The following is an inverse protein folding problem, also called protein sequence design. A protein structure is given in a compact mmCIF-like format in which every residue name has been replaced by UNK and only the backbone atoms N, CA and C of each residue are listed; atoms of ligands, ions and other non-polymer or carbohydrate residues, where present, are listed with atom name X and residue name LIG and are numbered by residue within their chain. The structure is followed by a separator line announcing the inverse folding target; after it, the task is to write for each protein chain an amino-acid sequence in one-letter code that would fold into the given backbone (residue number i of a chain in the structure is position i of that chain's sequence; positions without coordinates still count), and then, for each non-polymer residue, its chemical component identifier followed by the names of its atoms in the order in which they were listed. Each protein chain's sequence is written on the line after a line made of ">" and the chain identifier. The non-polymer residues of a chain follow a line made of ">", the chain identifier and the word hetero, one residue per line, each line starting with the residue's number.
data_IF_390201406334
#
_entry.id   IF_390201406334
#
_cell.length_a   1.000
_cell.length_b   1.000
_cell.length_c   1.000
_cell.angle_alpha   90.00
_cell.angle_beta   90.00
_cell.angle_gamma   90.00
#
_symmetry.space_group_name_H-M   'P 1'
#
loop_
_entity.id
_entity.type
_entity.pdbx_description
1 polymer ?
#
# COMPACT_ATOMS: atom_id res chain seq x y z
N UNK A 1 10.09 -0.54 16.70
CA UNK A 1 11.27 -0.40 15.74
C UNK A 1 9.83 -0.80 14.28
N UNK A 2 9.60 -2.47 14.13
CA UNK A 2 8.43 -2.84 12.88
C UNK A 2 8.02 -1.19 12.69
N UNK A 3 7.10 -1.28 13.87
CA UNK A 3 6.10 0.12 13.46
C UNK A 3 6.40 1.05 12.23
N UNK A 4 7.58 1.57 12.34
CA UNK A 4 8.87 2.94 11.73
C UNK A 4 8.79 2.31 10.72
N UNK A 5 9.50 1.24 10.46
CA UNK A 5 9.93 -0.01 9.16
C UNK A 5 8.90 -0.13 7.84
N UNK A 6 7.58 -0.65 8.61
CA UNK A 6 6.42 -0.55 7.86
C UNK A 6 5.64 1.12 7.11
N UNK A 7 5.57 2.06 8.22
CA UNK A 7 5.60 3.30 7.75
C UNK A 7 6.17 3.98 7.03
N UNK A 8 8.01 3.65 7.37
CA UNK A 8 8.97 3.89 6.06
C UNK A 8 8.60 3.70 4.66
N UNK A 9 8.48 2.15 5.02
CA UNK A 9 8.23 1.18 3.82
C UNK A 9 6.83 1.60 2.91
N UNK A 10 5.77 1.72 3.75
CA UNK A 10 4.58 2.04 3.16
C UNK A 10 4.45 3.66 2.46
N UNK A 11 5.23 4.39 2.79
CA UNK A 11 5.34 5.79 2.75
C UNK A 11 6.34 5.83 0.98
N UNK A 12 7.52 5.27 1.28
CA UNK A 12 8.06 4.92 -0.02
C UNK A 12 6.71 4.17 -1.04
N UNK A 13 6.34 3.24 -0.99
CA UNK A 13 5.35 2.73 -1.99
C UNK A 13 4.32 3.80 -2.35
N UNK A 14 3.44 4.55 -1.48
CA UNK A 14 2.67 5.23 -1.21
C UNK A 14 2.89 6.72 -2.40
N UNK A 15 4.12 7.32 -2.17
CA UNK A 15 5.29 8.31 -3.42
C UNK A 15 4.85 7.53 -4.55
N UNK A 16 5.98 6.24 -5.11
CA UNK A 16 6.26 5.64 -5.91
C UNK A 16 4.59 5.60 -7.23
N UNK A 17 3.46 4.72 -6.11
CA UNK A 17 1.71 5.06 -6.84
C UNK A 17 1.27 5.78 -7.10
N UNK A 18 1.73 6.99 -6.36
CA UNK A 18 1.35 8.58 -6.69
C UNK A 18 1.70 8.86 -8.13
N UNK A 19 3.26 8.88 -8.36
CA UNK A 19 4.08 8.96 -9.71
C UNK A 19 3.62 7.93 -10.55
N UNK A 20 3.10 7.15 -10.66
CA UNK A 20 2.66 6.26 -11.43
C UNK A 20 1.32 7.04 -11.72
N UNK A 21 0.46 7.23 -11.04
CA UNK A 21 -1.18 7.91 -11.36
C UNK A 21 -0.71 9.40 -12.39
N UNK A 22 0.27 10.30 -11.57
CA UNK A 22 0.45 11.20 -12.18
C UNK A 22 1.15 11.41 -13.39
N UNK A 23 2.18 10.45 -13.70
CA UNK A 23 2.74 10.42 -15.07
C UNK A 23 1.63 9.77 -15.77
N UNK A 24 0.18 9.20 -15.89
CA UNK A 24 -0.64 8.79 -16.70
C UNK A 24 -0.69 9.71 -17.36
N UNK A 25 -0.55 9.90 -19.16
CA UNK A 25 -1.01 10.72 -20.32
C UNK A 25 -2.77 11.29 -20.70
N UNK A 26 -3.33 9.74 -20.22
CA UNK A 26 -4.40 9.49 -20.51
C UNK A 26 -5.40 9.61 -19.03
N UNK A 27 -6.37 10.63 -18.81
CA UNK A 27 -7.23 11.14 -17.75
C UNK A 27 -8.35 9.79 -17.78
N UNK A 28 -9.17 9.28 -17.90
CA UNK A 28 -9.39 7.90 -18.04
C UNK A 28 -8.71 6.82 -17.31
N UNK A 29 -7.46 6.35 -17.63
CA UNK A 29 -6.51 5.60 -17.14
C UNK A 29 -6.72 5.95 -16.13
N UNK A 30 -5.76 7.36 -15.70
CA UNK A 30 -5.35 8.49 -14.30
C UNK A 30 -6.34 7.76 -13.11
N UNK A 31 -8.05 8.49 -13.54
CA UNK A 31 -9.30 7.91 -12.74
C UNK A 31 -9.39 6.43 -12.34
N UNK A 32 -8.82 5.90 -13.05
CA UNK A 32 -9.06 4.01 -13.43
C UNK A 32 -7.95 4.16 -12.19
N UNK A 33 -6.70 4.30 -12.26
CA UNK A 33 -5.58 4.09 -11.28
C UNK A 33 -5.85 4.19 -10.19
N UNK A 34 -6.24 5.98 -9.84
CA UNK A 34 -6.72 6.16 -8.79
C UNK A 34 -7.90 5.63 -8.14
N UNK A 35 -8.57 5.01 -8.27
CA UNK A 35 -9.54 4.21 -7.65
C UNK A 35 -9.31 2.91 -7.51
N UNK A 36 -8.35 2.23 -8.09
CA UNK A 36 -8.12 0.83 -8.29
C UNK A 36 -7.20 0.95 -6.39
N UNK A 37 -5.98 2.27 -6.73
CA UNK A 37 -5.24 2.77 -5.35
C UNK A 37 -5.86 2.87 -4.58
N UNK A 38 -6.89 3.75 -4.60
CA UNK A 38 -7.13 4.10 -3.52
C UNK A 38 -8.31 2.94 -2.80
N UNK A 39 -8.80 1.84 -3.27
CA UNK A 39 -9.75 0.92 -2.55
C UNK A 39 -8.58 0.23 -2.20
N UNK A 40 -7.34 -0.34 -2.32
CA UNK A 40 -6.32 -0.87 -1.18
C UNK A 40 -6.01 0.20 -0.62
N UNK A 41 -5.76 1.35 -0.72
CA UNK A 41 -5.53 2.18 0.40
C UNK A 41 -6.27 2.61 1.75
N UNK A 42 -7.73 2.13 1.04
CA UNK A 42 -8.17 2.39 2.37
C UNK A 42 -8.40 0.91 3.10
N UNK A 43 -8.41 -0.09 2.81
CA UNK A 43 -8.33 -1.52 3.09
C UNK A 43 -6.91 -1.84 4.27
N UNK A 44 -6.01 -1.29 3.48
CA UNK A 44 -4.46 -1.30 4.16
C UNK A 44 -4.72 -0.30 5.54
N UNK A 45 -5.41 0.58 5.99
CA UNK A 45 -5.33 2.01 6.34
C UNK A 45 -6.41 1.30 7.21
N UNK A 46 -7.38 0.74 7.18
CA UNK A 46 -8.33 0.26 8.24
C UNK A 46 -7.58 -0.78 8.72
N UNK A 47 -6.95 -2.10 8.33
CA UNK A 47 -6.21 -3.49 8.97
C UNK A 47 -5.01 -2.46 10.11
N UNK A 48 -4.41 -1.35 8.99
CA UNK A 48 -3.49 -1.11 9.95
C UNK A 48 -4.06 -0.04 11.63
N UNK A 49 -5.12 0.30 11.05
CA UNK A 49 -6.12 1.38 12.11
C UNK A 49 -6.80 0.04 13.76
N UNK A 50 -7.39 -1.00 12.88
CA UNK A 50 -8.00 -2.21 13.45
C UNK A 50 -6.34 -3.05 14.46
N UNK A 51 -5.09 -3.10 13.97
CA UNK A 51 -4.36 -3.72 14.43
C UNK A 51 -3.82 -2.86 16.12
N UNK A 52 -3.48 -1.14 15.18
CA UNK A 52 -3.20 -0.42 16.57
C UNK A 52 -4.14 0.24 17.81
N UNK A 53 -5.77 -0.37 17.34
CA UNK A 53 -6.49 -0.17 18.17
C UNK A 53 -6.41 -1.84 19.50
N UNK A 54 -6.04 -2.89 18.82
CA UNK A 54 -5.65 -3.74 19.26
C UNK A 54 -4.30 -3.73 20.49
N UNK A 55 -3.13 -3.13 20.02
CA UNK A 55 -1.77 -2.81 20.59
C UNK A 55 -1.99 -1.85 21.76
N UNK A 56 -2.98 -0.88 21.84
CA UNK A 56 -3.58 -0.33 23.07
C UNK A 56 -2.58 1.16 22.54
N UNK A 57 -2.15 1.53 21.24
CA UNK A 57 -1.01 2.53 20.99
C UNK A 57 -2.19 3.95 20.94
N UNK A 58 -1.40 4.97 21.50
CA UNK A 58 -1.80 6.38 20.99
C UNK A 58 -2.71 6.94 19.85
N UNK A 59 -3.80 7.19 19.43
CA UNK A 59 -4.51 7.22 18.54
C UNK A 59 -3.84 8.32 17.76
N UNK A 60 -3.26 9.12 18.43
CA UNK A 60 -2.38 10.63 17.99
C UNK A 60 -0.82 10.00 17.31
N UNK A 61 -0.91 9.08 17.81
CA UNK A 61 0.57 8.48 16.92
C UNK A 61 0.12 7.93 15.45
N UNK A 62 -1.19 7.37 15.36
CA UNK A 62 -1.34 6.85 14.33
C UNK A 62 -2.02 7.66 13.30
N UNK A 63 -2.69 8.51 13.81
CA UNK A 63 -3.11 9.62 13.08
C UNK A 63 -2.46 10.77 12.35
N UNK A 64 -0.90 10.58 12.88
CA UNK A 64 0.17 11.55 11.89
C UNK A 64 0.59 10.20 11.29
N UNK A 65 0.70 9.09 11.55
CA UNK A 65 1.16 8.08 10.26
C UNK A 65 0.37 7.98 9.25
N UNK A 66 -1.01 8.08 9.74
CA UNK A 66 -1.69 7.82 8.47
C UNK A 66 -2.00 8.94 7.68
N UNK A 67 -1.76 10.48 7.74
CA UNK A 67 -1.37 11.79 7.09
C UNK A 67 -0.32 11.72 6.88
N UNK A 68 1.12 11.01 7.19
CA UNK A 68 2.12 10.54 6.36
C UNK A 68 1.86 10.21 5.59
N UNK A 69 1.49 8.94 5.48
CA UNK A 69 1.07 7.75 4.56
C UNK A 69 -0.05 8.60 3.18
N UNK A 70 -0.90 9.24 3.76
CA UNK A 70 -1.75 10.07 2.34
C UNK A 70 -0.94 11.37 1.88
N UNK A 71 0.02 11.90 2.47
CA UNK A 71 0.71 13.28 1.81
C UNK A 71 1.98 12.60 1.05
N UNK A 72 2.40 11.09 1.48
CA UNK A 72 3.29 10.96 0.09
C UNK A 72 2.72 10.07 -1.14
N UNK A 73 0.99 9.80 -0.77
CA UNK A 73 0.59 9.45 -2.53
C UNK A 73 0.35 11.15 -2.79
N UNK A 74 -0.25 12.14 -2.10
CA UNK A 74 -0.34 13.35 -2.79
C UNK A 74 0.76 14.19 -3.44
N UNK A 75 1.90 14.17 -2.08
CA UNK A 75 3.52 14.24 -3.35
C UNK A 75 3.45 13.56 -4.53
N UNK A 76 3.50 12.25 -4.50
CA UNK A 76 4.00 11.67 -5.73
C UNK A 76 2.98 11.99 -6.45
N UNK A 77 1.60 11.70 -6.55
CA UNK A 77 0.41 12.67 -8.16
C UNK A 77 1.55 14.04 -8.52
N UNK A 78 1.44 14.71 -7.32
CA UNK A 78 1.81 16.40 -7.53
C UNK A 78 3.21 15.94 -8.71
N UNK A 79 4.24 15.63 -8.35
CA UNK A 79 6.05 15.25 -8.53
C UNK A 79 5.44 14.27 -9.92
N UNK A 80 4.58 13.57 -10.02
CA UNK A 80 4.06 12.62 -11.53
C UNK A 80 3.57 13.61 -12.97
N UNK A 81 2.88 14.54 -12.21
CA UNK A 81 2.31 15.60 -13.16
C UNK A 81 2.94 16.56 -13.39
N UNK A 82 4.07 16.67 -12.71
CA UNK A 82 5.53 17.88 -12.84
C UNK A 82 6.31 17.01 -14.02
N UNK A 83 6.64 15.59 -13.61
CA UNK A 83 7.83 14.76 -14.27
C UNK A 83 6.81 14.98 -15.70
N UNK A 84 5.42 14.70 -16.26
CA UNK A 84 4.78 14.98 -17.20
C UNK A 84 4.61 15.88 -17.79
N UNK A 85 4.67 17.16 -17.38
CA UNK A 85 4.50 18.75 -18.27
C UNK A 85 5.77 18.60 -18.92
N UNK A 86 7.28 18.68 -18.00
CA UNK A 86 8.37 18.62 -18.91
C UNK A 86 8.58 17.75 -19.77
N UNK A 87 8.14 16.40 -20.28
CA UNK A 87 8.50 15.44 -20.82
C UNK A 87 8.07 15.55 -22.48
N UNK A 88 8.80 15.84 -23.02
CA UNK A 88 8.89 16.08 -24.75
C UNK A 88 8.50 14.83 -25.75
N UNK A 89 8.42 13.93 -25.16
CA UNK A 89 8.75 12.69 -25.99
C UNK A 89 9.06 11.56 -24.56
N UNK A 90 7.97 10.93 -23.96
CA UNK A 90 8.25 9.69 -22.83
C UNK A 90 8.29 8.36 -23.31
N UNK A 91 9.07 7.43 -24.12
CA UNK A 91 8.68 6.00 -24.33
C UNK A 91 8.16 5.60 -23.10
N UNK A 92 6.63 4.97 -23.41
CA UNK A 92 5.72 3.85 -22.66
C UNK A 92 6.45 2.59 -21.26
N UNK A 93 7.69 3.39 -21.20
CA UNK A 93 8.29 2.34 -20.19
C UNK A 93 8.47 2.91 -18.91
N UNK A 94 7.92 4.12 -18.35
CA UNK A 94 8.87 4.55 -17.45
C UNK A 94 7.48 3.76 -16.21
N UNK A 95 6.37 3.78 -16.49
CA UNK A 95 4.79 3.08 -15.98
C UNK A 95 4.85 1.75 -15.77
N UNK A 96 5.58 0.61 -16.21
CA UNK A 96 5.81 -0.41 -15.80
C UNK A 96 6.94 -0.59 -14.99
N UNK A 97 7.70 0.27 -15.28
CA UNK A 97 9.13 0.21 -14.28
C UNK A 97 8.49 0.55 -13.09
N UNK A 98 7.67 1.72 -12.78
CA UNK A 98 7.42 2.32 -11.81
C UNK A 98 6.76 1.90 -10.25
N UNK A 99 5.70 0.67 -11.63
CA UNK A 99 4.95 -0.34 -10.81
C UNK A 99 5.48 -1.67 -10.35
N UNK A 100 6.35 -1.62 -11.37
CA UNK A 100 7.53 -3.28 -10.53
C UNK A 100 8.25 -2.66 -9.41
N UNK A 101 8.52 -1.19 -9.49
CA UNK A 101 9.15 -0.94 -7.81
C UNK A 101 8.58 -1.05 -7.07
N UNK A 102 6.78 0.01 -7.26
CA UNK A 102 5.98 -0.30 -6.32
C UNK A 102 5.40 -1.79 -5.85
N UNK A 103 5.50 -2.97 -6.29
CA UNK A 103 4.87 -4.16 -6.45
C UNK A 103 6.28 -4.63 -5.69
N UNK A 104 7.38 -4.52 -5.37
CA UNK A 104 8.79 -5.09 -5.43
C UNK A 104 9.12 -4.37 -3.72
N UNK A 105 8.51 -3.19 -3.41
CA UNK A 105 8.44 -2.24 -2.12
C UNK A 105 7.68 -3.27 -1.03
N UNK A 106 6.44 -3.43 -1.71
CA UNK A 106 5.08 -4.26 -1.23
C UNK A 106 5.69 -5.64 -1.06
N UNK A 107 6.30 -6.71 -1.65
CA UNK A 107 7.10 -7.64 -1.62
C UNK A 107 8.31 -8.15 -0.36
N UNK A 108 8.90 -7.09 -0.51
CA UNK A 108 10.04 -6.72 0.76
C UNK A 108 9.45 -6.56 1.73
N UNK A 109 8.53 -5.38 2.25
CA UNK A 109 7.56 -5.33 3.21
C UNK A 109 7.45 -6.71 3.73
N UNK A 110 6.92 -7.54 2.96
CA UNK A 110 5.76 -8.65 3.27
C UNK A 110 6.89 -10.06 4.14
N UNK A 111 8.02 -9.78 3.13
CA UNK A 111 9.14 -11.31 3.32
C UNK A 111 9.69 -10.72 4.50
N UNK A 112 10.51 -9.31 4.20
CA UNK A 112 11.26 -9.41 5.53
C UNK A 112 10.46 -8.59 6.96
N UNK A 113 9.14 -8.15 6.85
CA UNK A 113 8.88 -7.41 7.77
C UNK A 113 7.72 -8.53 8.52
N UNK A 114 6.67 -8.54 7.92
CA UNK A 114 4.98 -9.11 8.04
C UNK A 114 5.75 -10.65 8.49
N UNK A 115 6.28 -11.71 7.11
CA UNK A 115 6.39 -13.32 7.54
C UNK A 115 7.33 -13.00 8.76
N UNK A 116 8.04 -12.49 9.39
CA UNK A 116 9.13 -13.24 10.41
C UNK A 116 8.19 -13.08 11.77
N UNK A 117 7.39 -11.93 11.23
CA UNK A 117 6.51 -11.20 12.49
C UNK A 117 5.35 -12.79 13.37
N UNK A 118 4.79 -12.84 11.89
CA UNK A 118 3.91 -13.93 11.82
C UNK A 118 4.50 -15.32 12.63
N UNK A 119 5.57 -15.39 11.70
CA UNK A 119 5.89 -16.98 12.47
C UNK A 119 6.38 -16.89 13.74
N UNK A 120 6.73 -15.33 14.28
CA UNK A 120 7.01 -15.07 16.12
C UNK A 120 5.51 -15.77 16.69
N UNK A 121 4.16 -15.19 15.94
CA UNK A 121 3.50 -15.19 16.95
C UNK A 121 2.96 -16.47 17.00
N UNK A 122 2.51 -17.25 15.91
CA UNK A 122 2.46 -18.47 15.53
C UNK A 122 3.48 -19.67 16.73
N UNK A 123 4.79 -19.36 17.16
CA UNK A 123 5.54 -20.20 18.07
C UNK A 123 4.63 -19.91 19.37
N UNK A 124 4.37 -19.18 19.68
CA UNK A 124 3.43 -18.61 21.26
C UNK A 124 1.94 -18.83 21.36
N UNK A 125 1.15 -18.67 19.88
CA UNK A 125 -0.45 -18.59 19.95
C UNK A 125 -0.74 -20.12 19.24
N UNK A 126 -0.92 -20.78 19.95
CA UNK A 126 -2.39 -22.23 19.75
C UNK A 126 -3.30 -21.82 19.13
N UNK A 127 -3.64 -20.91 18.10
CA UNK A 127 -4.87 -20.85 17.38
C UNK A 127 -5.02 -21.11 16.76
N UNK A 128 -6.43 -22.07 15.93
CA UNK A 128 -6.97 -22.72 14.85
C UNK A 128 -6.54 -21.81 13.76
N UNK A 129 -5.93 -23.11 12.74
CA UNK A 129 -5.63 -22.33 11.15
C UNK A 129 -6.46 -22.52 10.08
N UNK A 130 -8.18 -22.08 10.76
CA UNK A 130 -9.32 -22.55 10.35
C UNK A 130 -9.67 -20.82 10.28
N UNK A 131 -9.08 -19.85 11.49
CA UNK A 131 -9.71 -18.86 11.02
C UNK A 131 -8.99 -17.91 10.18
N UNK A 132 -7.48 -18.03 9.98
CA UNK A 132 -6.73 -17.66 8.55
C UNK A 132 -6.98 -18.01 7.51
N UNK A 133 -7.60 -19.14 7.37
CA UNK A 133 -8.35 -19.75 6.09
C UNK A 133 -9.86 -19.48 6.07
N UNK A 134 -10.02 -19.17 6.75
CA UNK A 134 -11.73 -18.36 6.08
C UNK A 134 -11.37 -16.88 6.35
N UNK A 135 -10.48 -16.14 6.54
CA UNK A 135 -10.08 -14.80 5.99
C UNK A 135 -9.79 -15.09 4.16
N UNK A 136 -8.74 -15.62 4.30
CA UNK A 136 -8.30 -15.74 3.26
C UNK A 136 -9.35 -16.46 2.00
N UNK A 137 -10.49 -17.20 2.25
CA UNK A 137 -11.53 -17.03 1.81
C UNK A 137 -12.24 -16.18 1.34
N UNK A 138 -12.87 -15.32 2.03
CA UNK A 138 -13.55 -14.41 2.02
C UNK A 138 -13.01 -12.64 1.36
N UNK A 139 -11.15 -12.79 0.88
CA UNK A 139 -10.66 -12.46 0.73
C UNK A 139 -10.85 -12.50 -0.83
N UNK A 140 -10.29 -13.91 -1.41
CA UNK A 140 -9.91 -14.31 -2.46
C UNK A 140 -11.87 -13.98 -2.99
N UNK A 141 -13.00 -14.50 -2.34
CA UNK A 141 -14.08 -14.53 -3.19
C UNK A 141 -14.43 -12.59 -3.25
N UNK A 142 -14.01 -11.83 -2.15
CA UNK A 142 -13.62 -10.40 -2.17
C UNK A 142 -13.63 -9.84 -3.83
N UNK A 143 -12.09 -10.49 -3.96
CA UNK A 143 -11.42 -10.63 -5.55
C UNK A 143 -12.01 -11.39 -6.46
N UNK A 144 -12.67 -12.11 -6.88
CA UNK A 144 -13.24 -13.01 -8.02
C UNK A 144 -14.96 -12.30 -8.12
N UNK A 145 -15.14 -11.36 -7.07
CA UNK A 145 -16.38 -10.35 -7.35
C UNK A 145 -15.96 -9.05 -8.01
N UNK A 146 -15.09 -8.90 -7.91
CA UNK A 146 -14.57 -7.47 -8.07
C UNK A 146 -13.81 -7.53 -9.67
N UNK A 147 -13.36 -8.72 -9.67
CA UNK A 147 -12.53 -9.38 -11.38
C UNK A 147 -13.72 -9.06 -12.33
#
# INVERSE_FOLDING_TARGET
>A
FLFFRLLVAFSVHSIIEGLVIGVQPVPAKMLLLLGAISSHKLVVSFCLGAELASDGRSFFSLSQSMLLYSLGSSLGIILGILIEKWRTTATDTSIPVLQALAAGSLLYVTVSEVLPRERSRWEHQTIHPLAGLAQFIFFTLGFSVIS
#
